data_IF_089344187912
#
_entry.id   IF_089344187912
#
_cell.length_a   1.000
_cell.length_b   1.000
_cell.length_c   1.000
_cell.angle_alpha   90.00
_cell.angle_beta   90.00
_cell.angle_gamma   90.00
#
_symmetry.space_group_name_H-M   'P 1'
#
loop_
_entity.id
_entity.type
_entity.pdbx_description
1 polymer ?
#
# COMPACT_ATOMS: atom_id res chain seq x y z
N UNK A 1 -9.98 7.09 22.42
CA UNK A 1 -10.81 7.33 21.19
C UNK A 1 -10.89 6.14 19.75
N UNK A 2 -11.77 6.30 19.42
CA UNK A 2 -12.25 5.76 17.71
C UNK A 2 -11.08 5.52 17.17
N UNK A 3 -10.44 4.71 16.14
CA UNK A 3 -9.63 5.18 15.05
C UNK A 3 -10.46 5.42 13.47
N UNK A 4 -10.17 5.81 13.06
CA UNK A 4 -10.92 5.78 11.52
C UNK A 4 -9.69 4.87 10.45
N UNK A 5 -10.33 4.11 9.40
CA UNK A 5 -9.67 3.31 8.69
C UNK A 5 -10.05 3.91 7.39
N UNK A 6 -9.13 4.20 6.65
CA UNK A 6 -9.05 4.64 5.42
C UNK A 6 -8.93 3.66 4.34
N UNK A 7 -9.29 3.05 3.43
CA UNK A 7 -8.84 2.34 2.55
C UNK A 7 -8.79 2.83 1.25
N UNK A 8 -7.25 3.05 0.98
CA UNK A 8 -6.70 3.77 -0.75
C UNK A 8 -6.55 3.04 -1.89
N UNK A 9 -7.50 2.56 -2.54
CA UNK A 9 -7.22 1.58 -3.50
C UNK A 9 -7.00 2.23 -4.64
N UNK A 10 -6.37 1.58 -5.53
CA UNK A 10 -5.80 2.50 -6.68
C UNK A 10 -5.13 1.07 -8.10
N UNK A 11 -4.96 1.65 -9.19
CA UNK A 11 -4.10 0.79 -9.79
C UNK A 11 -2.87 1.81 -10.30
N UNK A 12 -1.64 1.21 -10.61
CA UNK A 12 -0.24 1.72 -10.63
C UNK A 12 -0.05 2.83 -11.47
N UNK A 13 0.71 3.72 -11.43
CA UNK A 13 1.21 5.04 -11.90
C UNK A 13 -0.12 6.36 -11.61
N UNK A 14 -1.32 6.59 -10.41
CA UNK A 14 -2.39 7.68 -10.61
C UNK A 14 -1.91 8.02 -9.24
N UNK A 15 -0.72 8.59 -8.79
CA UNK A 15 -0.40 9.17 -7.60
C UNK A 15 -0.87 8.63 -6.46
N UNK A 16 -1.43 7.56 -6.34
CA UNK A 16 -2.09 6.96 -4.83
C UNK A 16 -0.52 6.93 -3.61
N UNK A 17 -0.05 6.64 -3.98
CA UNK A 17 1.94 6.59 -3.34
C UNK A 17 1.68 7.60 -2.74
N UNK A 18 1.70 8.81 -3.34
CA UNK A 18 2.14 10.52 -2.80
C UNK A 18 0.78 10.85 -2.06
N UNK A 19 -0.34 10.56 -2.78
CA UNK A 19 -1.75 10.87 -1.86
C UNK A 19 -1.04 10.21 -0.34
N UNK A 20 -1.04 8.69 -0.52
CA UNK A 20 -0.47 7.81 1.31
C UNK A 20 0.29 8.69 1.80
N UNK A 21 1.40 9.22 1.01
CA UNK A 21 2.30 9.83 1.84
C UNK A 21 2.44 10.91 2.31
N UNK A 22 1.18 11.69 1.68
CA UNK A 22 0.85 13.08 2.16
C UNK A 22 0.35 13.02 3.47
N UNK A 23 -0.58 12.05 4.00
CA UNK A 23 -1.45 11.81 4.65
C UNK A 23 -0.17 11.10 5.87
N UNK A 24 0.78 10.51 5.54
CA UNK A 24 2.30 9.90 6.46
C UNK A 24 2.66 11.30 7.55
N UNK A 25 2.35 12.43 6.34
CA UNK A 25 2.82 13.34 7.34
C UNK A 25 2.28 14.39 8.41
N UNK A 26 0.97 13.83 9.20
CA UNK A 26 0.36 14.31 9.59
C UNK A 26 0.26 13.52 11.36
N UNK A 27 0.37 14.61 12.38
CA UNK A 27 1.07 13.41 13.50
C UNK A 27 -0.03 12.33 14.01
N UNK A 28 -1.21 12.50 13.44
CA UNK A 28 -2.59 11.79 14.05
C UNK A 28 -2.93 10.55 12.99
N UNK A 29 -1.89 10.27 11.89
CA UNK A 29 -2.11 9.44 10.78
C UNK A 29 -0.64 8.19 10.81
N UNK A 30 -1.02 6.88 10.85
CA UNK A 30 -0.48 6.07 10.39
C UNK A 30 -0.91 5.35 9.21
N UNK A 31 0.15 5.23 8.44
CA UNK A 31 -0.01 4.82 6.96
C UNK A 31 0.33 3.03 7.01
N UNK A 32 -0.09 2.23 6.14
CA UNK A 32 0.84 1.31 6.07
C UNK A 32 0.82 0.90 3.96
N UNK A 33 1.62 0.79 4.03
CA UNK A 33 1.84 0.75 2.29
C UNK A 33 1.35 -0.61 1.98
N UNK A 34 0.99 -0.95 0.72
CA UNK A 34 0.30 -1.87 -0.15
C UNK A 34 0.06 -3.24 0.69
N UNK A 35 -0.13 -3.27 1.81
CA UNK A 35 0.20 -4.48 2.39
C UNK A 35 -0.72 -5.88 1.54
N UNK A 36 -1.30 -5.47 0.80
CA UNK A 36 -1.69 -7.28 0.14
C UNK A 36 -0.78 -7.52 -1.09
N UNK A 37 0.37 -6.66 -1.24
CA UNK A 37 1.37 -7.28 -2.16
C UNK A 37 1.92 -8.05 -2.45
N UNK A 38 2.57 -8.31 -1.46
CA UNK A 38 3.23 -9.54 -0.99
C UNK A 38 2.74 -10.94 -1.41
N UNK A 39 1.40 -11.11 -0.80
CA UNK A 39 0.22 -11.89 -1.27
C UNK A 39 -0.26 -12.23 -2.25
N UNK A 40 -0.31 -11.24 -3.27
CA UNK A 40 -0.60 -10.87 -4.59
C UNK A 40 0.49 -11.41 -5.68
N UNK A 41 1.77 -11.14 -5.31
CA UNK A 41 2.92 -11.37 -6.02
C UNK A 41 3.00 -12.94 -5.59
N UNK A 42 2.87 -13.72 -4.22
CA UNK A 42 2.78 -15.43 -4.02
C UNK A 42 1.84 -15.88 -4.64
N UNK A 43 0.73 -15.45 -4.98
CA UNK A 43 -0.71 -16.29 -5.23
C UNK A 43 -0.61 -16.14 -7.34
N UNK A 44 -0.32 -15.39 -7.46
CA UNK A 44 -0.48 -14.82 -9.26
C UNK A 44 0.76 -15.41 -9.91
N UNK A 45 1.90 -15.65 -9.43
CA UNK A 45 3.17 -15.96 -9.98
C UNK A 45 3.46 -14.71 -11.01
N UNK A 46 3.38 -13.36 -10.69
CA UNK A 46 3.54 -12.17 -11.41
C UNK A 46 5.01 -12.26 -12.08
N UNK A 47 5.80 -11.90 -12.88
CA UNK A 47 6.85 -11.52 -13.42
C UNK A 47 7.43 -10.42 -12.78
N UNK A 48 7.85 -10.50 -11.28
CA UNK A 48 8.49 -9.36 -10.41
C UNK A 48 9.80 -9.35 -10.06
N UNK A 49 10.87 -8.56 -10.28
CA UNK A 49 12.42 -8.44 -9.53
C UNK A 49 12.08 -8.89 -7.70
N UNK A 50 11.21 -8.49 -7.25
CA UNK A 50 11.05 -9.07 -5.89
C UNK A 50 10.55 -9.96 -5.41
N UNK A 51 9.69 -10.58 -6.72
CA UNK A 51 8.88 -12.27 -5.97
C UNK A 51 9.92 -12.96 -5.14
N UNK A 52 10.73 -13.41 -5.09
CA UNK A 52 11.58 -14.28 -4.55
C UNK A 52 11.79 -13.98 -3.17
N UNK A 53 11.27 -12.51 -2.83
CA UNK A 53 11.64 -11.92 -1.88
C UNK A 53 10.13 -12.28 -0.71
N UNK A 54 8.97 -12.40 -0.81
CA UNK A 54 8.13 -12.20 -0.35
C UNK A 54 7.00 -13.76 -0.56
#
# INVERSE_FOLDING_TARGET
MEVLRLNLLSGPRNVSTALMYSFAQREDTRVVDEPLYGYYLKLSGADHPGREEV
#
